data_IF_861949772489
#
_entry.id   IF_861949772489
#
_cell.length_a   1.000
_cell.length_b   1.000
_cell.length_c   1.000
_cell.angle_alpha   90.00
_cell.angle_beta   90.00
_cell.angle_gamma   90.00
#
_symmetry.space_group_name_H-M   'P 1'
#
loop_
_entity.id
_entity.type
_entity.pdbx_description
1 polymer ?
#
# COMPACT_ATOMS: atom_id res chain seq x y z
N UNK A 1 -2.09 -1.90 0.48
CA UNK A 1 -1.99 -2.97 -0.28
C UNK A 1 -2.71 -2.86 -1.55
N UNK A 2 -4.07 -2.38 -1.61
CA UNK A 2 -5.68 -3.03 -2.14
C UNK A 2 -4.87 -3.04 -3.39
N UNK A 3 -3.90 -2.53 -4.50
CA UNK A 3 -3.40 -2.91 -5.79
C UNK A 3 -2.84 -4.04 -5.81
N UNK A 4 -2.30 -4.33 -5.11
CA UNK A 4 -1.58 -5.85 -5.21
C UNK A 4 -2.60 -6.95 -5.28
N UNK A 5 -3.75 -6.54 -3.97
CA UNK A 5 -4.87 -8.01 -4.11
C UNK A 5 -5.57 -7.81 -4.81
N UNK A 6 -5.88 -6.29 -5.76
CA UNK A 6 -7.02 -6.50 -6.47
C UNK A 6 -6.30 -6.56 -7.85
N UNK A 7 -4.88 -7.31 -8.07
CA UNK A 7 -4.19 -7.66 -8.95
C UNK A 7 -4.08 -6.20 -10.44
N UNK A 8 -3.66 -5.19 -9.80
CA UNK A 8 -4.22 -3.82 -10.19
C UNK A 8 -5.34 -3.29 -10.82
N UNK A 9 -6.89 -3.79 -10.61
CA UNK A 9 -7.52 -3.19 -10.90
C UNK A 9 -8.17 -2.08 -10.33
N UNK A 10 -7.65 -1.79 -8.92
CA UNK A 10 -7.58 -0.63 -8.28
C UNK A 10 -6.58 -0.33 -7.77
N UNK A 11 -6.39 0.62 -8.45
CA UNK A 11 -5.04 1.55 -8.46
C UNK A 11 -5.16 3.17 -7.33
N UNK A 12 -3.66 3.39 -6.90
CA UNK A 12 -3.43 3.95 -5.41
C UNK A 12 -3.19 5.11 -5.80
N UNK A 13 -4.67 6.15 -5.57
CA UNK A 13 -4.49 7.65 -6.11
C UNK A 13 -3.95 8.13 -4.78
N UNK A 14 -2.68 8.68 -6.09
CA UNK A 14 -1.82 10.01 -5.43
C UNK A 14 -2.66 11.03 -5.11
N UNK A 15 -2.34 11.71 -3.59
CA UNK A 15 -2.79 12.87 -3.28
C UNK A 15 -2.49 13.76 -2.19
N UNK A 16 -2.82 15.17 -2.48
CA UNK A 16 -2.11 16.10 -1.93
C UNK A 16 -2.85 16.80 -1.14
N UNK A 17 -2.68 17.69 0.24
CA UNK A 17 -3.19 18.67 0.86
C UNK A 17 -2.86 19.88 0.75
N UNK A 18 -3.73 21.02 0.29
CA UNK A 18 -3.12 22.44 0.41
C UNK A 18 -3.82 23.08 1.11
N UNK A 19 -3.37 23.89 1.92
CA UNK A 19 -4.17 24.49 2.98
C UNK A 19 -3.73 26.28 2.98
N UNK A 20 -4.60 26.81 2.07
CA UNK A 20 -4.60 28.04 1.26
C UNK A 20 -5.78 29.34 2.30
N UNK A 21 -6.02 28.52 3.40
CA UNK A 21 -6.74 29.43 4.72
C UNK A 21 -5.41 30.06 6.16
N UNK A 22 -5.68 31.15 6.55
CA UNK A 22 -5.11 31.44 7.21
C UNK A 22 -5.79 30.88 8.80
N UNK A 23 -6.23 29.49 8.58
CA UNK A 23 -6.63 28.65 9.77
C UNK A 23 -6.64 27.67 10.16
N UNK A 24 -5.92 26.88 10.75
CA UNK A 24 -5.92 25.77 11.02
C UNK A 24 -6.26 24.53 10.67
N UNK A 25 -5.91 23.72 10.03
CA UNK A 25 -6.93 22.71 9.76
C UNK A 25 -6.73 21.54 10.74
N UNK A 26 -7.37 20.56 10.46
CA UNK A 26 -7.32 19.43 11.37
C UNK A 26 -8.00 18.40 10.46
N UNK A 27 -7.12 16.99 10.22
CA UNK A 27 -7.43 15.70 9.81
C UNK A 27 -7.04 14.92 10.67
N UNK A 28 -7.90 13.61 10.62
CA UNK A 28 -7.65 12.36 11.57
C UNK A 28 -7.69 11.26 10.47
N UNK A 29 -6.14 10.84 10.01
CA UNK A 29 -6.57 9.82 9.09
C UNK A 29 -6.52 8.20 9.83
N UNK A 30 -7.38 7.30 9.17
CA UNK A 30 -6.87 6.15 9.91
C UNK A 30 -6.60 5.31 8.55
N UNK A 31 -5.71 4.23 8.75
CA UNK A 31 -5.26 3.05 7.77
C UNK A 31 -5.69 1.92 8.07
N UNK A 32 -6.70 1.50 7.42
CA UNK A 32 -6.63 -0.35 7.66
C UNK A 32 -5.79 -0.74 6.60
N UNK A 33 -4.75 -1.79 7.52
CA UNK A 33 -3.91 -2.78 6.71
C UNK A 33 -4.11 -3.94 7.24
N UNK A 34 -3.15 -5.28 6.29
CA UNK A 34 -3.17 -6.08 6.31
C UNK A 34 -2.10 -6.62 7.99
N UNK A 35 -2.04 -7.40 8.52
CA UNK A 35 -1.55 -8.10 9.50
C UNK A 35 0.09 -7.68 9.28
N UNK A 36 0.90 -7.21 10.54
CA UNK A 36 2.68 -7.23 10.23
C UNK A 36 3.02 -8.35 9.01
N UNK A 37 3.12 -9.57 9.72
CA UNK A 37 3.71 -10.80 8.92
C UNK A 37 2.71 -11.45 7.51
N UNK A 38 1.65 -10.22 7.52
CA UNK A 38 0.78 -11.17 6.88
C UNK A 38 1.91 -11.13 5.26
N UNK A 39 1.65 -12.23 4.33
CA UNK A 39 1.74 -12.61 2.72
C UNK A 39 0.51 -11.94 2.09
N UNK A 40 1.09 -11.00 1.15
CA UNK A 40 -0.18 -10.23 0.46
C UNK A 40 0.02 -10.52 -0.73
N UNK A 41 -0.66 -11.18 -1.74
CA UNK A 41 -0.60 -10.88 -3.35
C UNK A 41 -1.91 -11.00 -3.86
N UNK A 42 -2.26 -10.81 -5.20
CA UNK A 42 -3.61 -10.75 -6.10
C UNK A 42 -4.44 -11.82 -5.57
N UNK A 43 -5.41 -11.85 -5.24
CA UNK A 43 -6.58 -13.12 -4.60
C UNK A 43 -7.41 -13.16 -6.16
N UNK A 44 -7.48 -14.72 -6.02
CA UNK A 44 -7.81 -15.51 -6.96
C UNK A 44 -9.19 -15.03 -7.62
N UNK A 45 -9.86 -14.54 -7.07
CA UNK A 45 -11.50 -13.60 -7.83
C UNK A 45 -10.73 -12.72 -8.79
N UNK A 46 -9.64 -12.09 -8.45
CA UNK A 46 -8.72 -11.01 -9.33
C UNK A 46 -7.95 -11.46 -10.57
N UNK A 47 -6.92 -12.90 -9.92
CA UNK A 47 -6.84 -13.44 -11.13
C UNK A 47 -7.21 -14.13 -12.30
N UNK A 48 -8.53 -14.91 -11.82
CA UNK A 48 -9.66 -15.28 -12.88
C UNK A 48 -10.21 -14.40 -13.45
N UNK A 49 -10.71 -13.29 -12.98
CA UNK A 49 -11.45 -12.09 -13.77
C UNK A 49 -10.81 -11.21 -14.57
N UNK A 50 -9.87 -10.76 -13.98
CA UNK A 50 -8.76 -9.98 -14.39
C UNK A 50 -7.27 -10.47 -15.01
N UNK A 51 -7.31 -11.44 -15.77
CA UNK A 51 -5.73 -11.51 -15.81
C UNK A 51 -5.23 -10.77 -17.42
N UNK A 52 -3.54 -10.19 -16.50
CA UNK A 52 -3.14 -9.45 -17.24
C UNK A 52 -1.95 -9.85 -17.73
N UNK A 53 -1.48 -9.33 -18.51
CA UNK A 53 0.00 -9.81 -19.89
C UNK A 53 0.10 -11.33 -20.18
N UNK A 54 -0.82 -12.19 -20.19
CA UNK A 54 -1.29 -13.71 -19.75
C UNK A 54 -0.46 -14.45 -18.83
N UNK A 55 -0.54 -13.02 -17.97
CA UNK A 55 0.22 -14.36 -16.78
C UNK A 55 -1.32 -14.26 -15.58
N UNK A 56 -1.45 -14.91 -14.69
CA UNK A 56 -2.80 -14.73 -13.75
C UNK A 56 -2.41 -13.79 -12.48
N UNK A 57 -1.11 -13.70 -12.35
CA UNK A 57 -0.36 -12.85 -11.56
C UNK A 57 0.41 -12.13 -12.17
N UNK A 58 -0.13 -10.42 -11.82
CA UNK A 58 0.53 -9.02 -12.61
C UNK A 58 1.27 -8.57 -11.38
N UNK A 59 1.44 -9.22 -9.64
CA UNK A 59 2.50 -8.59 -8.61
C UNK A 59 3.35 -9.81 -8.12
N UNK A 60 3.90 -9.03 -7.83
CA UNK A 60 4.89 -10.04 -6.69
C UNK A 60 4.25 -10.38 -5.46
N UNK A 61 4.16 -11.70 -4.70
CA UNK A 61 3.79 -12.25 -3.46
C UNK A 61 4.97 -11.32 -2.29
N UNK A 62 4.42 -10.07 -1.35
CA UNK A 62 5.19 -9.66 -0.40
C UNK A 62 4.81 -9.82 1.11
N UNK A 63 5.43 -9.76 1.94
CA UNK A 63 5.25 -9.37 3.29
C UNK A 63 4.96 -7.78 3.14
N UNK A 64 3.63 -7.88 4.07
CA UNK A 64 3.25 -6.47 5.06
C UNK A 64 4.24 -5.48 5.41
N UNK A 65 4.82 -6.06 6.51
CA UNK A 65 5.88 -5.61 7.25
C UNK A 65 6.96 -5.27 6.85
N UNK A 66 7.48 -5.87 5.63
CA UNK A 66 8.99 -5.56 4.87
C UNK A 66 8.50 -4.03 4.06
N UNK A 67 7.46 -4.40 3.20
CA UNK A 67 7.02 -3.54 2.09
C UNK A 67 6.71 -1.78 3.18
N UNK A 68 6.13 -2.05 4.37
CA UNK A 68 6.02 -0.94 4.63
C UNK A 68 7.12 -0.07 5.36
N UNK A 69 8.00 -1.16 5.89
CA UNK A 69 9.54 -0.35 6.75
C UNK A 69 10.03 -0.07 5.27
N UNK A 70 10.21 -0.66 4.18
CA UNK A 70 10.58 0.21 3.28
C UNK A 70 10.60 1.74 2.88
N UNK A 71 9.15 1.20 2.49
CA UNK A 71 8.75 2.67 2.32
C UNK A 71 8.52 3.84 3.66
N UNK A 72 8.70 3.17 4.57
CA UNK A 72 8.83 4.61 5.89
C UNK A 72 10.33 4.94 5.87
N UNK A 73 11.28 4.11 5.53
CA UNK A 73 12.53 4.29 5.48
C UNK A 73 13.03 5.89 4.57
N UNK A 74 12.30 5.97 3.61
CA UNK A 74 12.60 7.09 3.11
C UNK A 74 12.01 8.06 3.65
N UNK A 75 10.88 8.09 4.37
CA UNK A 75 10.37 9.82 5.48
C UNK A 75 10.97 9.51 7.01
N UNK A 76 11.59 8.46 7.74
CA UNK A 76 11.96 8.61 8.96
C UNK A 76 13.09 7.46 8.59
N UNK A 77 14.48 8.52 8.86
CA UNK A 77 15.89 7.88 8.86
C UNK A 77 16.14 7.37 9.86
N UNK A 78 15.86 6.95 11.21
CA UNK A 78 16.14 6.11 12.05
C UNK A 78 15.20 5.07 12.62
N UNK A 79 14.35 4.41 11.64
CA UNK A 79 12.69 3.74 11.85
C UNK A 79 13.63 2.35 12.29
N UNK A 80 14.53 1.92 11.73
CA UNK A 80 15.48 0.58 12.45
C UNK A 80 16.82 0.82 13.04
N UNK A 81 17.30 1.86 13.75
CA UNK A 81 17.87 2.35 15.04
C UNK A 81 17.90 1.51 16.12
N UNK A 82 16.66 0.62 16.53
CA UNK A 82 16.27 0.62 17.36
C UNK A 82 16.18 -0.82 17.96
N UNK A 83 16.79 -2.20 17.27
CA UNK A 83 16.95 -3.68 17.37
C UNK A 83 18.06 -3.74 18.18
#
# INVERSE_FOLDING_TARGET
MLKILSNGVYESTLHRVINNSPRYRVCVGFFYETNFDAMVEPLDIFKEKHPRNNSSQAFKRVVYGEHLVIKLQTTFANLVDHN
#
